data_IF_439077914173
#
_entry.id   IF_439077914173
#
_cell.length_a   1.000
_cell.length_b   1.000
_cell.length_c   1.000
_cell.angle_alpha   90.00
_cell.angle_beta   90.00
_cell.angle_gamma   90.00
#
_symmetry.space_group_name_H-M   'P 1'
#
loop_
_entity.id
_entity.type
_entity.pdbx_description
1 polymer ?
#
# COMPACT_ATOMS: atom_id res chain seq x y z
N UNK A 1 12.86 7.89 -3.40
CA UNK A 1 12.03 7.57 -2.23
C UNK A 1 11.78 6.06 -1.54
N UNK A 2 12.71 5.64 -0.63
CA UNK A 2 11.60 4.07 0.11
C UNK A 2 10.23 4.10 0.61
N UNK A 3 9.79 3.34 -0.29
CA UNK A 3 8.05 3.39 0.28
C UNK A 3 7.53 2.45 1.07
N UNK A 4 8.92 2.39 1.71
CA UNK A 4 9.14 1.21 2.84
C UNK A 4 7.49 0.71 4.29
N UNK A 5 6.51 1.91 4.18
CA UNK A 5 5.88 2.33 4.97
C UNK A 5 4.46 2.31 4.44
N UNK A 6 4.29 2.93 3.05
CA UNK A 6 3.04 2.91 1.97
C UNK A 6 2.29 2.15 2.12
N UNK A 7 1.09 1.58 3.16
CA UNK A 7 0.09 1.06 2.11
C UNK A 7 -0.72 1.53 1.88
N UNK A 8 -0.94 0.56 0.88
CA UNK A 8 -2.42 0.84 -0.30
C UNK A 8 -3.75 -0.33 0.30
N UNK A 9 -4.90 0.44 -0.34
CA UNK A 9 -5.77 -0.54 -0.71
C UNK A 9 -6.05 -0.47 -1.96
N UNK A 10 -6.01 -1.96 -2.55
CA UNK A 10 -6.72 -2.04 -3.97
C UNK A 10 -7.40 -2.92 -4.35
N UNK A 11 -8.32 -2.84 -5.06
CA UNK A 11 -9.40 -3.95 -5.49
C UNK A 11 -8.63 -5.05 -6.30
N UNK A 12 -8.67 -6.41 -6.06
CA UNK A 12 -8.10 -7.60 -6.73
C UNK A 12 -9.02 -7.64 -8.05
N UNK A 13 -8.18 -8.54 -8.94
CA UNK A 13 -8.56 -8.99 -10.15
C UNK A 13 -10.38 -9.91 -9.48
N UNK A 14 -10.26 -10.69 -8.60
CA UNK A 14 -11.42 -10.77 -7.82
C UNK A 14 -12.44 -10.15 -7.20
N UNK A 15 -12.38 -9.10 -7.37
CA UNK A 15 -13.44 -7.69 -6.95
C UNK A 15 -13.09 -7.38 -5.49
N UNK A 16 -11.77 -8.45 -4.78
CA UNK A 16 -11.86 -8.39 -3.69
C UNK A 16 -11.04 -7.45 -2.93
N UNK A 17 -11.68 -6.54 -2.11
CA UNK A 17 -10.55 -5.15 -0.69
C UNK A 17 -9.61 -5.75 -0.70
N UNK A 18 -7.93 -5.56 -0.62
CA UNK A 18 -6.93 -6.25 0.02
C UNK A 18 -6.17 -4.86 0.30
N UNK A 19 -4.90 -5.27 1.16
CA UNK A 19 -4.13 -3.88 2.00
C UNK A 19 -3.01 -4.47 1.40
N UNK A 20 -2.01 -3.70 1.41
CA UNK A 20 -0.32 -4.00 0.96
C UNK A 20 0.38 -3.13 1.53
N UNK A 21 1.58 -3.13 1.14
CA UNK A 21 2.65 -1.89 1.14
C UNK A 21 3.12 -2.03 -0.10
N UNK A 22 3.61 -0.44 -0.32
CA UNK A 22 3.89 -0.57 -1.95
C UNK A 22 5.95 -0.83 -1.42
N UNK A 23 6.07 -1.62 -2.47
CA UNK A 23 7.58 -1.96 -2.33
C UNK A 23 8.60 -1.34 -3.53
N UNK A 24 7.63 -1.37 -4.47
CA UNK A 24 8.27 -0.85 -5.95
C UNK A 24 7.01 -0.10 -6.67
N UNK A 25 7.55 1.28 -7.38
CA UNK A 25 6.32 1.51 -8.23
C UNK A 25 7.27 1.83 -9.97
N UNK A 26 7.09 1.67 -10.76
CA UNK A 26 7.76 1.22 -12.31
C UNK A 26 6.76 0.90 -13.33
N UNK A 27 7.21 1.80 -14.59
CA UNK A 27 6.19 1.49 -15.64
C UNK A 27 4.46 1.53 -15.60
N UNK A 28 4.64 2.17 -14.56
CA UNK A 28 2.80 2.37 -14.26
C UNK A 28 2.23 1.44 -13.53
N UNK A 29 3.44 0.49 -12.62
CA UNK A 29 2.84 -0.54 -11.85
C UNK A 29 3.41 -0.47 -10.49
N UNK A 30 2.08 -0.89 -9.68
CA UNK A 30 2.74 -0.97 -8.32
C UNK A 30 2.91 -2.48 -7.76
N UNK A 31 4.30 -2.74 -7.21
CA UNK A 31 4.74 -4.24 -6.71
C UNK A 31 3.82 -4.09 -5.12
N UNK A 32 3.28 -4.81 -4.60
CA UNK A 32 2.56 -4.52 -3.45
C UNK A 32 3.13 -6.12 -2.53
N UNK A 33 3.91 -5.84 -1.64
CA UNK A 33 3.60 -6.86 -0.66
C UNK A 33 2.47 -7.04 0.09
N UNK A 34 2.04 -7.87 0.25
CA UNK A 34 0.84 -8.27 1.07
C UNK A 34 0.87 -8.81 2.81
N UNK A 35 -0.16 -9.07 3.52
CA UNK A 35 0.45 -9.75 4.63
C UNK A 35 1.15 -10.57 5.29
N UNK A 36 0.75 -11.65 3.97
CA UNK A 36 1.32 -13.31 4.08
C UNK A 36 2.44 -13.18 3.11
N UNK A 37 3.16 -12.01 2.99
CA UNK A 37 4.57 -12.03 2.14
C UNK A 37 4.74 -12.32 0.60
N UNK A 38 3.34 -12.52 0.26
CA UNK A 38 3.20 -12.23 -1.26
C UNK A 38 3.68 -11.06 -1.82
N UNK A 39 4.06 -11.27 -2.94
CA UNK A 39 4.11 -10.15 -3.81
C UNK A 39 3.52 -9.65 -4.72
N UNK A 40 2.48 -8.68 -5.37
CA UNK A 40 1.40 -8.54 -6.61
C UNK A 40 1.88 -7.41 -6.70
N UNK A 41 1.60 -7.51 -8.30
CA UNK A 41 1.93 -6.41 -9.51
C UNK A 41 0.56 -5.51 -9.66
N UNK A 42 0.13 -4.81 -9.55
CA UNK A 42 -0.92 -3.96 -9.61
C UNK A 42 -0.61 -3.21 -10.55
N UNK A 43 -1.55 -2.55 -11.64
CA UNK A 43 -1.36 -1.03 -12.25
C UNK A 43 -1.95 -0.14 -11.54
N UNK A 44 -1.90 1.18 -11.53
CA UNK A 44 -2.26 2.32 -10.65
C UNK A 44 -3.44 2.75 -11.68
N UNK A 45 -4.14 2.12 -12.73
CA UNK A 45 -5.77 2.32 -12.73
C UNK A 45 -6.56 1.36 -11.87
N UNK A 46 -6.10 0.16 -10.81
CA UNK A 46 -6.63 -0.61 -10.23
C UNK A 46 -6.08 -0.21 -8.97
N UNK A 47 -5.40 0.61 -8.81
CA UNK A 47 -5.37 1.15 -7.17
C UNK A 47 -6.60 2.47 -6.52
N UNK A 48 -7.23 1.84 -5.74
CA UNK A 48 -8.71 2.68 -5.48
C UNK A 48 -8.36 3.82 -4.49
N UNK A 49 -7.47 3.21 -4.04
CA UNK A 49 -7.16 4.50 -2.91
C UNK A 49 -5.53 4.30 -2.42
N UNK A 50 -4.52 5.13 -2.23
CA UNK A 50 -3.23 5.03 -1.70
C UNK A 50 -3.36 5.84 -0.30
N UNK A 51 -3.12 5.06 0.86
CA UNK A 51 -3.08 5.58 2.43
C UNK A 51 -1.21 5.59 2.86
N UNK A 52 -0.75 6.83 2.54
CA UNK A 52 0.81 6.83 3.30
C UNK A 52 0.24 6.83 4.41
N UNK A 53 0.55 5.71 5.40
CA UNK A 53 0.69 5.86 6.96
C UNK A 53 1.81 6.41 7.00
N UNK A 54 1.80 7.43 7.45
CA UNK A 54 2.59 8.58 7.98
C UNK A 54 2.56 8.32 9.38
N UNK A 55 3.92 7.80 9.73
CA UNK A 55 4.14 7.61 11.15
C UNK A 55 3.42 8.76 12.47
N UNK A 56 3.14 9.74 11.56
CA UNK A 56 2.55 11.03 12.19
C UNK A 56 1.39 10.73 12.86
N UNK A 57 0.40 10.79 13.76
CA UNK A 57 0.79 10.75 14.95
C UNK A 57 0.24 9.88 15.71
N UNK A 58 0.92 9.72 16.80
CA UNK A 58 0.35 8.93 18.32
C UNK A 58 0.52 10.26 18.63
N UNK A 59 -0.88 10.98 19.19
CA UNK A 59 -1.22 11.66 20.19
C UNK A 59 -0.67 11.02 21.31
N UNK A 60 0.75 11.03 21.79
CA UNK A 60 1.59 11.09 23.23
C UNK A 60 0.62 11.79 24.49
N UNK A 61 -0.83 11.31 24.81
CA UNK A 61 -0.93 12.75 25.74
C UNK A 61 0.11 12.03 27.02
N UNK A 62 0.81 13.02 26.86
CA UNK A 62 1.54 13.72 28.10
C UNK A 62 1.37 14.77 28.40
N UNK A 63 0.64 14.86 29.45
CA UNK A 63 0.70 16.00 30.87
C UNK A 63 -0.19 16.10 31.91
#
# INVERSE_FOLDING_TARGET
MPFGNTHVTFTNSAGSVEVGVVKSYGGGQYEIELKNGSHVRVPESNVSKLAVSDPSACPVVGH
#
